data_IF_135456295364
#
_entry.id   IF_135456295364
#
_cell.length_a   1.000
_cell.length_b   1.000
_cell.length_c   1.000
_cell.angle_alpha   90.00
_cell.angle_beta   90.00
_cell.angle_gamma   90.00
#
_symmetry.space_group_name_H-M   'P 1'
#
loop_
_entity.id
_entity.type
_entity.pdbx_description
1 polymer ?
#
# COMPACT_ATOMS: atom_id res chain seq x y z
N UNK A 1 -15.16 34.52 10.72
CA UNK A 1 -15.73 33.18 11.25
C UNK A 1 -14.25 31.96 10.92
N UNK A 2 -13.51 32.02 11.59
CA UNK A 2 -12.31 31.13 11.39
C UNK A 2 -12.82 29.27 11.93
N UNK A 3 -13.12 28.95 10.66
CA UNK A 3 -13.61 26.85 11.03
C UNK A 3 -12.08 26.58 11.78
N UNK A 4 -11.98 25.97 12.62
CA UNK A 4 -10.98 25.51 13.45
C UNK A 4 -10.58 24.29 12.61
N UNK A 5 -9.03 24.38 12.31
CA UNK A 5 -8.61 23.10 11.40
C UNK A 5 -8.96 21.88 11.99
N UNK A 6 -9.59 21.55 13.23
CA UNK A 6 -9.77 20.46 13.68
C UNK A 6 -11.08 19.51 13.85
N UNK A 7 -12.23 21.16 13.27
CA UNK A 7 -13.65 20.75 13.12
C UNK A 7 -13.20 20.16 11.29
N UNK A 8 -12.55 20.72 10.71
CA UNK A 8 -12.39 20.07 9.23
C UNK A 8 -11.63 18.57 9.20
N UNK A 9 -10.62 18.42 10.18
CA UNK A 9 -10.04 16.70 10.25
C UNK A 9 -11.50 15.88 10.59
N UNK A 10 -12.43 16.33 11.72
CA UNK A 10 -13.14 15.31 12.18
C UNK A 10 -14.50 15.18 10.93
N UNK A 11 -14.77 16.16 10.09
CA UNK A 11 -16.01 15.95 9.20
C UNK A 11 -14.93 15.06 7.96
N UNK A 12 -13.82 15.50 7.39
CA UNK A 12 -12.96 14.46 6.55
C UNK A 12 -13.68 12.89 6.82
N UNK A 13 -13.21 12.60 8.34
CA UNK A 13 -13.57 11.06 9.30
C UNK A 13 -14.85 10.51 9.05
N UNK A 14 -16.20 11.50 9.17
CA UNK A 14 -17.32 11.12 8.85
C UNK A 14 -18.29 10.78 7.63
N UNK A 15 -17.85 11.60 6.46
CA UNK A 15 -17.37 11.33 4.70
C UNK A 15 -17.09 10.39 4.52
N UNK A 16 -16.05 9.96 5.22
CA UNK A 16 -15.33 8.65 4.43
C UNK A 16 -15.92 7.47 5.15
N UNK A 17 -16.39 7.77 6.49
CA UNK A 17 -17.11 6.44 6.90
C UNK A 17 -18.32 6.32 6.17
N UNK A 18 -19.27 7.02 6.16
CA UNK A 18 -20.71 7.10 5.44
C UNK A 18 -20.19 6.82 4.26
N UNK A 19 -19.12 6.67 3.62
CA UNK A 19 -18.33 6.06 2.07
C UNK A 19 -18.11 5.01 1.95
N UNK A 20 -18.05 3.83 3.18
CA UNK A 20 -17.23 2.98 3.05
C UNK A 20 -15.87 2.62 3.06
N UNK A 21 -15.36 3.89 3.23
CA UNK A 21 -14.11 4.02 3.11
C UNK A 21 -13.07 4.11 4.32
N UNK A 22 -13.08 2.61 4.98
CA UNK A 22 -12.22 2.09 5.49
C UNK A 22 -10.71 2.94 5.83
N UNK A 23 -10.25 3.99 5.42
CA UNK A 23 -8.86 3.97 5.80
C UNK A 23 -8.32 3.29 6.51
N UNK A 24 -7.71 2.44 6.37
CA UNK A 24 -6.58 1.20 6.63
C UNK A 24 -5.66 1.96 7.20
N UNK A 25 -5.35 2.71 8.37
CA UNK A 25 -4.66 3.53 8.67
C UNK A 25 -3.02 2.06 9.12
N UNK A 26 -2.08 2.31 8.31
CA UNK A 26 -1.01 1.62 8.58
C UNK A 26 0.03 2.49 9.32
N UNK A 27 -0.03 1.83 10.55
CA UNK A 27 1.47 2.30 11.58
C UNK A 27 2.33 1.87 11.19
N UNK A 28 2.21 0.27 11.17
CA UNK A 28 3.72 -0.74 11.04
C UNK A 28 3.47 -1.84 10.46
N UNK A 29 4.48 -2.13 10.00
CA UNK A 29 4.50 -3.54 8.71
C UNK A 29 5.76 -4.25 9.71
N UNK A 30 5.32 -5.21 10.25
CA UNK A 30 6.43 -6.70 10.79
C UNK A 30 6.73 -7.82 9.60
N UNK A 31 7.92 -7.75 9.65
CA UNK A 31 8.68 -9.03 8.89
C UNK A 31 8.78 -10.11 9.70
N UNK A 32 8.42 -11.59 9.86
CA UNK A 32 8.86 -12.80 10.22
C UNK A 32 9.82 -13.26 9.04
N UNK A 33 10.94 -14.48 9.60
CA UNK A 33 11.87 -14.52 8.88
C UNK A 33 11.10 -15.36 7.93
N UNK A 34 11.57 -15.89 7.04
CA UNK A 34 11.30 -17.17 5.92
C UNK A 34 12.74 -18.06 5.83
N UNK A 35 12.73 -18.57 4.60
CA UNK A 35 14.14 -19.07 4.28
C UNK A 35 14.75 -18.63 3.08
N UNK A 36 15.89 -18.95 2.97
CA UNK A 36 16.33 -18.15 1.67
C UNK A 36 16.31 -19.53 0.19
N UNK A 37 17.16 -19.34 -0.48
CA UNK A 37 17.23 -19.99 -1.19
C UNK A 37 17.80 -21.71 -1.51
N UNK A 38 18.44 -21.94 -0.20
CA UNK A 38 19.00 -22.63 0.25
C UNK A 38 18.63 -23.82 1.21
N UNK A 39 17.36 -23.11 1.39
CA UNK A 39 16.29 -23.61 2.84
C UNK A 39 16.78 -23.44 4.12
N UNK A 40 17.84 -22.30 4.60
CA UNK A 40 18.32 -22.15 5.87
C UNK A 40 17.33 -21.03 5.91
N UNK A 41 16.98 -21.23 7.57
CA UNK A 41 16.17 -20.11 8.17
C UNK A 41 17.17 -18.84 8.11
N UNK A 42 16.19 -17.67 7.98
CA UNK A 42 16.81 -16.23 7.64
C UNK A 42 17.15 -16.01 9.27
N UNK A 43 18.38 -14.83 9.64
CA UNK A 43 18.95 -15.02 10.55
C UNK A 43 18.55 -13.78 11.66
N UNK A 44 17.07 -13.52 11.37
CA UNK A 44 16.71 -12.80 12.65
C UNK A 44 15.58 -12.87 12.82
N UNK A 45 15.19 -12.21 14.23
CA UNK A 45 13.99 -12.54 14.54
C UNK A 45 12.41 -11.67 14.13
N UNK A 46 12.50 -10.79 13.74
CA UNK A 46 11.59 -10.20 13.08
C UNK A 46 12.05 -8.50 12.65
N UNK A 47 11.56 -7.99 11.54
CA UNK A 47 11.77 -6.69 11.72
C UNK A 47 10.42 -5.44 11.53
N UNK A 48 10.71 -4.45 11.96
CA UNK A 48 9.39 -3.90 12.17
C UNK A 48 9.41 -2.49 11.23
N UNK A 49 8.91 -2.07 10.24
CA UNK A 49 9.00 -0.99 9.87
C UNK A 49 7.80 -0.18 10.04
N UNK A 50 8.00 0.84 10.62
CA UNK A 50 7.07 2.21 11.55
C UNK A 50 6.56 3.24 10.65
N UNK A 51 5.84 3.72 10.26
CA UNK A 51 4.76 4.64 9.57
C UNK A 51 5.58 5.89 9.70
N UNK A 52 6.05 6.56 8.71
CA UNK A 52 6.90 7.26 8.30
C UNK A 52 8.50 6.98 8.19
N UNK A 53 8.81 5.69 8.00
CA UNK A 53 10.27 5.36 8.25
C UNK A 53 10.42 5.21 6.86
N UNK A 54 11.88 5.41 6.08
CA UNK A 54 12.61 5.18 5.08
C UNK A 54 13.64 4.14 5.06
N UNK A 55 13.66 3.63 4.59
CA UNK A 55 14.21 1.72 4.61
C UNK A 55 15.04 1.27 3.76
N UNK A 56 15.92 1.47 3.81
CA UNK A 56 16.79 1.17 2.37
C UNK A 56 17.61 -0.12 2.39
N UNK A 57 16.91 -1.39 1.55
CA UNK A 57 17.60 -2.64 1.45
C UNK A 57 18.86 -2.88 0.36
N UNK A 58 19.58 -3.60 1.48
CA UNK A 58 20.92 -3.60 0.35
C UNK A 58 21.62 -4.80 0.41
N UNK A 59 22.18 -4.92 -1.08
CA UNK A 59 22.66 -6.23 -0.66
C UNK A 59 23.12 -6.71 -2.33
N UNK A 60 23.36 -7.97 -2.58
CA UNK A 60 23.90 -7.87 -3.90
C UNK A 60 23.25 -8.45 -5.15
N UNK A 61 23.15 -8.50 -6.06
CA UNK A 61 22.90 -9.22 -6.99
C UNK A 61 22.21 -10.55 -6.24
N UNK A 62 21.08 -11.04 -6.44
CA UNK A 62 20.58 -12.29 -5.93
C UNK A 62 20.18 -12.35 -4.88
N UNK A 63 20.76 -11.57 -3.71
CA UNK A 63 20.45 -11.68 -2.24
C UNK A 63 18.93 -11.91 -1.87
N UNK A 64 18.12 -11.73 -3.03
CA UNK A 64 16.32 -11.58 -2.36
C UNK A 64 15.76 -10.76 -1.92
N UNK A 65 16.52 -9.22 -2.83
CA UNK A 65 15.53 -8.12 -2.43
C UNK A 65 14.50 -7.71 -2.92
N UNK A 66 14.41 -8.15 -3.82
CA UNK A 66 12.96 -8.19 -4.66
C UNK A 66 11.98 -9.01 -4.81
N UNK A 67 12.55 -10.08 -3.94
CA UNK A 67 11.22 -10.92 -3.54
C UNK A 67 11.03 -10.35 -2.19
N UNK A 68 11.85 -10.20 -1.20
CA UNK A 68 11.19 -9.23 -0.18
C UNK A 68 10.57 -8.30 -0.12
N UNK A 69 10.53 -7.41 -1.64
CA UNK A 69 9.83 -6.64 -1.69
C UNK A 69 8.51 -7.21 -2.16
N UNK A 70 8.40 -8.05 -2.85
CA UNK A 70 7.04 -8.83 -3.56
C UNK A 70 6.06 -9.33 -2.85
N UNK A 71 7.09 -10.15 -1.54
CA UNK A 71 6.42 -10.84 0.02
C UNK A 71 5.59 -9.69 0.96
N UNK A 72 6.36 -8.44 0.69
CA UNK A 72 5.77 -7.19 1.74
C UNK A 72 4.57 -7.10 0.43
N UNK A 73 4.65 -6.52 -0.52
CA UNK A 73 3.48 -5.67 -1.64
C UNK A 73 2.46 -6.65 -1.67
N UNK A 74 2.46 -8.24 -1.62
CA UNK A 74 1.35 -9.14 -1.37
C UNK A 74 1.16 -9.80 0.02
N UNK A 75 1.43 -8.80 1.08
CA UNK A 75 1.58 -9.05 2.79
C UNK A 75 1.26 -10.85 2.63
N UNK A 76 2.46 -11.45 2.57
CA UNK A 76 3.12 -12.40 2.71
C UNK A 76 2.73 -13.07 3.38
N UNK A 77 2.19 -14.86 3.90
CA UNK A 77 1.33 -15.41 5.15
C UNK A 77 2.12 -16.67 5.16
N UNK A 78 3.34 -16.72 4.82
CA UNK A 78 4.01 -18.10 4.99
C UNK A 78 3.75 -18.85 3.26
N UNK A 79 2.87 -18.74 2.52
CA UNK A 79 2.25 -19.10 1.39
C UNK A 79 3.39 -18.77 0.12
N UNK A 80 4.50 -17.72 -0.02
CA UNK A 80 5.38 -17.34 -0.93
C UNK A 80 6.22 -18.84 -0.77
N UNK A 81 7.18 -18.30 -1.61
CA UNK A 81 8.76 -19.63 -1.72
C UNK A 81 9.95 -19.21 -0.72
N UNK A 82 9.65 -17.61 0.23
CA UNK A 82 10.39 -17.92 1.19
C UNK A 82 9.51 -17.92 2.28
N UNK A 83 8.23 -18.52 2.93
CA UNK A 83 7.73 -18.31 3.86
C UNK A 83 7.75 -17.72 5.18
N UNK A 84 8.21 -16.35 4.51
CA UNK A 84 7.43 -14.83 5.39
C UNK A 84 6.62 -15.08 5.63
N UNK A 85 6.32 -14.12 6.68
CA UNK A 85 5.00 -13.63 7.33
C UNK A 85 5.01 -12.28 7.19
N UNK A 86 3.99 -11.45 6.26
CA UNK A 86 3.85 -10.16 6.72
C UNK A 86 2.74 -9.83 7.81
N UNK A 87 2.59 -8.99 8.41
CA UNK A 87 2.37 -7.93 9.48
C UNK A 87 1.51 -6.58 8.94
N UNK A 88 0.64 -6.36 9.32
CA UNK A 88 -0.11 -5.11 9.04
C UNK A 88 -0.76 -4.80 10.72
N UNK A 89 0.00 -3.47 11.42
CA UNK A 89 -0.24 -3.41 12.33
C UNK A 89 0.36 -4.49 13.43
N UNK A 90 1.02 -5.57 13.33
CA UNK A 90 0.81 -6.41 14.02
C UNK A 90 -0.26 -7.44 14.08
N UNK A 91 -0.86 -7.88 12.96
CA UNK A 91 -1.93 -8.71 12.50
C UNK A 91 -1.65 -8.77 11.16
N UNK A 92 -2.47 -10.46 10.83
CA UNK A 92 -2.51 -10.76 9.61
C UNK A 92 -3.34 -10.64 8.57
N UNK A 93 -3.24 -9.51 7.18
CA UNK A 93 -4.40 -9.49 6.45
C UNK A 93 -5.26 -10.32 6.14
N UNK A 94 -6.42 -9.97 6.05
CA UNK A 94 -7.82 -10.73 5.72
C UNK A 94 -7.29 -11.11 4.17
N UNK A 95 -7.78 -12.69 4.08
CA UNK A 95 -7.17 -13.40 2.95
C UNK A 95 -8.15 -12.65 2.01
N UNK A 96 -9.32 -12.57 2.09
CA UNK A 96 -10.02 -11.72 1.27
C UNK A 96 -9.77 -10.30 0.69
N UNK A 97 -9.07 -9.77 1.54
CA UNK A 97 -8.75 -8.50 0.97
C UNK A 97 -6.98 -8.19 0.24
N UNK A 98 -6.82 -9.11 0.79
CA UNK A 98 -5.20 -9.49 0.06
C UNK A 98 -4.91 -9.13 -0.93
N UNK A 99 -6.12 -9.65 -1.67
CA UNK A 99 -5.97 -9.46 -3.26
C UNK A 99 -6.46 -8.85 -3.90
N UNK A 100 -7.16 -8.01 -3.62
CA UNK A 100 -8.47 -6.97 -3.82
C UNK A 100 -7.66 -5.90 -4.55
N UNK A 101 -7.84 -5.01 -5.29
CA UNK A 101 -7.18 -4.05 -5.53
C UNK A 101 -7.27 -2.91 -4.67
N UNK A 102 -8.39 -2.46 -4.52
CA UNK A 102 -9.39 -1.53 -3.36
C UNK A 102 -8.44 -1.88 -2.64
N UNK A 103 -8.04 -2.60 -2.01
CA UNK A 103 -7.73 -3.05 -0.52
C UNK A 103 -6.08 -3.15 -0.69
N UNK A 104 -4.92 -3.09 -1.61
CA UNK A 104 -3.77 -2.92 -1.49
C UNK A 104 -3.12 -2.06 -0.97
N UNK A 105 -2.46 -2.29 -0.05
CA UNK A 105 -1.38 -0.95 1.30
C UNK A 105 -0.27 -0.68 0.09
N UNK A 106 0.16 -1.60 -0.49
CA UNK A 106 1.55 -1.20 -1.05
C UNK A 106 1.14 -0.34 -2.08
N UNK A 107 2.01 0.54 -2.61
CA UNK A 107 2.38 0.81 -4.51
C UNK A 107 3.80 0.83 -4.60
N UNK A 108 3.95 0.20 -5.51
CA UNK A 108 5.52 -0.54 -6.19
C UNK A 108 5.84 0.63 -7.34
N UNK A 109 7.11 1.20 -7.39
CA UNK A 109 7.63 1.77 -8.76
C UNK A 109 8.42 0.85 -8.84
N UNK A 110 8.34 -0.46 -9.72
CA UNK A 110 9.11 -1.19 -10.79
C UNK A 110 10.15 -0.18 -11.52
N UNK A 111 11.85 -1.28 -11.55
CA UNK A 111 12.50 -0.75 -12.45
C UNK A 111 12.41 -0.46 -13.74
N UNK A 112 11.13 -1.40 -14.46
CA UNK A 112 11.07 -1.61 -15.36
C UNK A 112 9.17 -1.50 -15.70
N UNK A 113 9.03 0.15 -15.56
CA UNK A 113 7.52 0.54 -15.67
C UNK A 113 7.54 0.28 -17.22
N UNK A 114 6.89 -0.45 -18.00
CA UNK A 114 6.15 -0.46 -19.21
C UNK A 114 4.79 -0.48 -19.24
N UNK A 115 4.46 0.99 -19.85
CA UNK A 115 3.09 1.10 -19.71
C UNK A 115 2.44 0.72 -21.57
N UNK A 116 1.38 -0.24 -21.63
CA UNK A 116 1.01 -1.40 -22.11
C UNK A 116 -0.23 -0.54 -23.22
N UNK A 117 -0.60 0.81 -22.23
CA UNK A 117 -1.45 1.46 -22.78
C UNK A 117 -0.92 2.71 -23.66
N UNK A 118 -2.18 3.52 -24.55
CA UNK A 118 -1.37 4.54 -25.06
C UNK A 118 -2.44 5.77 -24.54
N UNK A 119 -2.23 6.06 -23.08
CA UNK A 119 -3.08 7.23 -22.39
C UNK A 119 -1.80 8.44 -22.20
N UNK A 120 -3.01 9.18 -22.17
CA UNK A 120 -2.18 10.47 -21.24
C UNK A 120 -2.02 10.05 -19.95
N UNK A 121 -1.40 11.08 -18.98
CA UNK A 121 -0.89 11.22 -18.03
C UNK A 121 -2.34 11.51 -17.22
N UNK A 122 -3.12 12.15 -17.69
CA UNK A 122 -4.63 12.28 -16.96
C UNK A 122 -5.66 11.00 -16.86
N UNK A 123 -5.35 10.05 -18.12
CA UNK A 123 -6.25 9.04 -18.23
C UNK A 123 -5.86 7.89 -17.47
N UNK A 124 -4.46 8.10 -17.20
CA UNK A 124 -3.72 7.06 -16.22
C UNK A 124 -4.06 7.32 -14.61
N UNK A 125 -4.13 8.69 -14.58
CA UNK A 125 -4.01 8.53 -13.03
C UNK A 125 -5.64 8.60 -12.91
N UNK A 126 -6.82 9.04 -13.84
CA UNK A 126 -8.54 8.99 -13.89
C UNK A 126 -8.51 7.04 -13.61
N UNK A 127 -7.65 5.92 -14.71
CA UNK A 127 -7.89 4.73 -15.07
C UNK A 127 -7.29 3.95 -13.07
N UNK A 128 -6.39 4.60 -12.47
CA UNK A 128 -6.04 4.01 -11.69
C UNK A 128 -6.53 4.43 -9.91
N UNK A 129 -7.48 5.57 -10.28
CA UNK A 129 -8.28 6.27 -9.18
C UNK A 129 -9.55 5.31 -9.08
N UNK A 130 -9.95 4.79 -10.72
CA UNK A 130 -11.37 4.21 -10.51
C UNK A 130 -10.91 2.88 -10.47
N UNK A 131 -10.04 2.26 -10.12
CA UNK A 131 -9.48 0.86 -10.23
C UNK A 131 -9.44 0.42 -8.50
N UNK A 132 -9.34 1.52 -7.30
CA UNK A 132 -8.72 1.84 -6.12
C UNK A 132 -10.00 2.23 -5.15
N UNK A 133 -10.83 2.81 -5.74
CA UNK A 133 -12.00 3.77 -5.12
C UNK A 133 -13.48 3.12 -5.19
N UNK A 134 -14.03 2.58 -4.50
CA UNK A 134 -15.00 2.48 -4.01
C UNK A 134 -15.96 3.62 -4.84
N UNK A 135 -15.95 4.98 -5.18
CA UNK A 135 -16.32 6.00 -5.00
C UNK A 135 -16.89 6.41 -6.60
N UNK A 136 -18.24 6.73 -6.95
CA UNK A 136 -18.50 7.05 -7.88
C UNK A 136 -17.60 7.93 -8.71
N UNK A 137 -17.23 7.99 -10.08
CA UNK A 137 -16.37 8.77 -10.64
C UNK A 137 -16.43 10.21 -10.39
N UNK A 138 -17.82 10.66 -10.34
CA UNK A 138 -18.19 12.13 -10.51
C UNK A 138 -17.65 12.78 -8.80
N UNK A 139 -17.97 11.81 -7.75
CA UNK A 139 -16.76 12.46 -6.72
C UNK A 139 -15.66 12.55 -6.89
N UNK A 140 -14.82 11.76 -7.15
CA UNK A 140 -13.54 11.48 -7.07
C UNK A 140 -12.58 12.52 -8.45
N UNK A 141 -13.83 12.69 -9.94
CA UNK A 141 -13.21 14.30 -10.56
C UNK A 141 -13.32 15.49 -9.72
N UNK A 142 -14.37 15.37 -9.11
CA UNK A 142 -14.99 16.84 -8.32
C UNK A 142 -13.57 17.25 -7.13
N UNK A 143 -13.09 16.25 -6.24
CA UNK A 143 -11.69 16.24 -5.18
C UNK A 143 -10.83 16.23 -6.28
N UNK A 144 -10.36 15.78 -6.91
CA UNK A 144 -9.22 16.02 -8.02
C UNK A 144 -9.12 17.42 -8.59
N UNK A 145 -10.40 18.09 -8.96
CA UNK A 145 -10.46 19.58 -9.52
C UNK A 145 -10.45 20.35 -8.28
N UNK A 146 -10.71 19.81 -7.12
CA UNK A 146 -10.55 21.00 -6.27
C UNK A 146 -9.14 20.96 -5.61
N UNK A 147 -8.30 19.93 -5.55
CA UNK A 147 -7.03 19.65 -5.38
C UNK A 147 -6.54 20.56 -6.62
N UNK A 148 -6.92 20.47 -7.64
CA UNK A 148 -6.17 21.08 -9.02
C UNK A 148 -6.13 22.55 -8.41
N UNK A 149 -7.27 23.04 -8.42
CA UNK A 149 -7.55 24.52 -7.65
C UNK A 149 -6.92 25.19 -7.01
N UNK A 150 -5.74 24.33 -5.47
CA UNK A 150 -5.20 25.07 -4.46
C UNK A 150 -3.42 24.92 -5.12
N UNK A 151 -3.19 24.64 -6.33
CA UNK A 151 -2.14 24.76 -6.64
C UNK A 151 -1.74 25.28 -8.13
#
# INVERSE_FOLDING_TARGET
>A
MSIDNKELDEMDFDLLDILGVTEQKVESITLLPGYNKKGEKEGYEELVIKAGEIVAIVGPTGSGKSRLLADIEWGAQGDTPTKRTVLVNGELMDAKKRFSPSYKLVAQLSQNMNFVMDLTVREFIDLHAESRLVLDRESVIEKISELHSKF
#
